data_IF_325548419829
#
_entry.id   IF_325548419829
#
_cell.length_a   1.000
_cell.length_b   1.000
_cell.length_c   1.000
_cell.angle_alpha   90.00
_cell.angle_beta   90.00
_cell.angle_gamma   90.00
#
_symmetry.space_group_name_H-M   'P 1'
#
loop_
_entity.id
_entity.type
_entity.pdbx_description
1 polymer ?
#
# COMPACT_ATOMS: atom_id res chain seq x y z
N UNK A 1 -15.94 63.27 -14.66
CA UNK A 1 -15.06 62.68 -14.08
C UNK A 1 -15.61 61.48 -13.07
N UNK A 2 -15.50 60.25 -13.66
CA UNK A 2 -15.58 59.25 -12.56
C UNK A 2 -16.02 57.76 -13.70
N UNK A 3 -14.94 56.95 -13.80
CA UNK A 3 -14.93 56.22 -14.46
C UNK A 3 -13.88 54.79 -13.43
N UNK A 4 -14.47 53.55 -12.85
CA UNK A 4 -13.68 52.40 -12.36
C UNK A 4 -13.61 52.14 -11.22
N UNK A 5 -14.65 51.65 -10.58
CA UNK A 5 -14.26 51.31 -9.06
C UNK A 5 -14.61 49.48 -9.36
N UNK A 6 -14.92 49.20 -10.12
CA UNK A 6 -15.52 47.60 -9.73
C UNK A 6 -14.75 46.30 -10.60
N UNK A 7 -13.88 46.84 -11.31
CA UNK A 7 -12.93 46.15 -12.27
C UNK A 7 -11.59 45.79 -12.11
N UNK A 8 -10.96 46.05 -10.53
CA UNK A 8 -9.94 45.93 -10.01
C UNK A 8 -10.30 44.56 -9.50
N UNK A 9 -11.09 44.20 -8.78
CA UNK A 9 -11.20 43.62 -7.62
C UNK A 9 -11.69 41.92 -8.61
N UNK A 10 -11.95 41.55 -9.30
CA UNK A 10 -12.06 40.55 -10.39
C UNK A 10 -10.93 40.36 -11.02
N UNK A 11 -9.90 41.39 -11.39
CA UNK A 11 -8.27 40.80 -11.88
C UNK A 11 -7.80 40.74 -10.76
N UNK A 12 -7.56 40.92 -9.81
CA UNK A 12 -6.90 40.44 -8.40
C UNK A 12 -7.22 38.94 -8.38
N UNK A 13 -8.52 38.63 -8.25
CA UNK A 13 -8.94 37.31 -7.86
C UNK A 13 -8.32 36.52 -8.90
N UNK A 14 -8.24 36.48 -10.04
CA UNK A 14 -7.64 35.91 -11.53
C UNK A 14 -6.35 36.13 -11.46
N UNK A 15 -5.66 36.57 -11.26
CA UNK A 15 -4.18 36.69 -10.81
C UNK A 15 -3.26 35.88 -10.34
N UNK A 16 -4.48 35.88 -8.74
CA UNK A 16 -4.28 35.04 -7.57
C UNK A 16 -4.35 33.83 -8.16
N UNK A 17 -6.03 33.37 -8.74
CA UNK A 17 -5.89 31.98 -8.80
C UNK A 17 -5.34 31.55 -9.81
N UNK A 18 -4.34 32.11 -10.96
CA UNK A 18 -3.81 31.66 -11.74
C UNK A 18 -2.43 31.64 -11.44
N UNK A 19 -1.20 32.17 -10.82
CA UNK A 19 -0.29 32.43 -10.20
C UNK A 19 -0.31 31.08 -9.08
N UNK A 20 -2.00 30.72 -8.19
CA UNK A 20 -1.80 29.70 -7.49
C UNK A 20 -1.96 28.50 -8.14
N UNK A 21 -2.86 28.30 -9.96
CA UNK A 21 -2.58 27.21 -10.47
C UNK A 21 -1.14 26.92 -11.29
N UNK A 22 -0.86 27.72 -11.50
CA UNK A 22 0.97 27.91 -12.48
C UNK A 22 1.95 26.92 -11.20
N UNK A 23 1.57 28.07 -10.20
CA UNK A 23 2.67 27.20 -8.70
C UNK A 23 2.66 25.98 -8.22
N UNK A 24 1.26 25.02 -8.42
CA UNK A 24 0.73 23.99 -8.50
C UNK A 24 1.08 22.99 -9.49
N UNK A 25 1.08 23.13 -10.33
CA UNK A 25 1.35 22.91 -11.90
C UNK A 25 2.86 22.48 -12.08
N UNK A 26 3.65 23.50 -11.67
CA UNK A 26 5.01 23.53 -11.62
C UNK A 26 5.68 22.72 -11.10
N UNK A 27 5.42 22.57 -9.21
CA UNK A 27 5.87 21.12 -8.36
C UNK A 27 5.49 20.06 -8.76
N UNK A 28 3.82 19.73 -9.10
CA UNK A 28 3.85 18.59 -10.18
C UNK A 28 4.67 18.10 -10.89
N UNK A 29 5.23 19.08 -12.11
CA UNK A 29 6.08 18.89 -13.32
C UNK A 29 7.08 18.41 -12.89
N UNK A 30 7.58 19.18 -11.95
CA UNK A 30 9.14 18.99 -11.54
C UNK A 30 9.06 17.58 -10.30
N UNK A 31 7.71 17.24 -9.36
CA UNK A 31 8.18 15.79 -8.42
C UNK A 31 7.89 14.68 -9.82
N UNK A 32 7.64 14.96 -11.13
CA UNK A 32 6.83 13.97 -11.74
C UNK A 32 8.25 13.59 -12.79
N UNK A 33 8.58 14.94 -12.91
CA UNK A 33 9.98 14.71 -13.81
C UNK A 33 11.77 14.22 -12.80
N UNK A 34 11.24 14.54 -11.29
CA UNK A 34 11.80 13.87 -10.45
C UNK A 34 12.01 12.09 -10.82
N UNK A 35 10.47 11.75 -10.54
CA UNK A 35 10.36 10.47 -10.27
C UNK A 35 10.47 9.44 -12.07
N UNK A 36 10.38 10.09 -12.35
CA UNK A 36 9.82 9.41 -14.06
C UNK A 36 11.66 9.62 -14.37
N UNK A 37 12.80 10.53 -13.99
CA UNK A 37 14.20 10.54 -14.09
C UNK A 37 14.91 9.09 -13.51
N UNK A 38 14.31 8.67 -12.49
CA UNK A 38 14.60 7.40 -11.91
C UNK A 38 15.08 6.05 -12.32
N UNK A 39 16.12 5.80 -13.20
CA UNK A 39 16.05 4.51 -13.91
C UNK A 39 16.50 3.24 -12.81
N UNK A 40 16.15 1.81 -13.16
CA UNK A 40 16.18 1.03 -12.54
C UNK A 40 16.83 -0.28 -13.34
N UNK A 41 17.32 -1.27 -12.73
CA UNK A 41 17.53 -2.42 -13.54
C UNK A 41 16.74 -3.36 -13.08
N UNK A 42 16.06 -3.94 -14.22
CA UNK A 42 15.20 -5.31 -13.59
C UNK A 42 15.58 -6.63 -13.83
N UNK A 43 17.06 -6.73 -13.44
CA UNK A 43 17.57 -8.31 -13.64
C UNK A 43 18.22 -8.23 -11.81
N UNK A 44 17.03 -8.10 -10.59
CA UNK A 44 17.36 -8.24 -9.53
C UNK A 44 18.08 -9.66 -9.15
N UNK A 45 19.00 -9.97 -9.80
CA UNK A 45 19.54 -10.96 -9.17
C UNK A 45 20.39 -11.37 -7.72
N UNK A 46 20.63 -10.21 -7.54
CA UNK A 46 21.69 -10.09 -6.46
C UNK A 46 20.92 -10.72 -4.93
N UNK A 47 21.59 -11.47 -4.12
CA UNK A 47 21.52 -11.68 -3.05
C UNK A 47 21.98 -10.59 -2.02
N UNK A 48 21.68 -10.16 -1.37
CA UNK A 48 21.43 -8.99 -0.60
C UNK A 48 21.39 -9.33 1.00
N UNK A 49 22.20 -8.65 1.99
CA UNK A 49 21.93 -8.68 3.57
C UNK A 49 20.82 -7.99 3.91
N UNK A 50 19.96 -8.45 4.38
CA UNK A 50 18.95 -7.71 5.06
C UNK A 50 18.62 -8.29 6.51
N UNK A 51 19.82 -8.71 6.93
CA UNK A 51 19.76 -9.28 8.33
C UNK A 51 19.06 -8.19 9.45
N UNK A 52 18.82 -7.15 9.07
CA UNK A 52 18.64 -5.78 9.93
C UNK A 52 17.06 -6.20 9.93
N UNK A 53 16.45 -6.84 8.85
CA UNK A 53 14.89 -6.40 9.01
C UNK A 53 14.09 -6.86 9.98
N UNK A 54 13.65 -6.08 10.57
CA UNK A 54 12.64 -6.26 11.94
C UNK A 54 11.52 -6.76 11.94
N UNK A 55 10.95 -7.66 12.35
CA UNK A 55 9.18 -8.51 12.49
C UNK A 55 8.89 -7.87 14.10
N UNK A 56 8.08 -7.00 14.29
CA UNK A 56 7.56 -6.64 15.23
C UNK A 56 5.64 -7.01 14.85
N UNK A 57 5.53 -7.97 16.35
CA UNK A 57 4.97 -8.86 16.59
C UNK A 57 3.73 -8.03 17.98
N UNK A 58 2.06 -8.35 17.53
CA UNK A 58 1.34 -7.95 18.48
C UNK A 58 0.27 -8.76 18.55
N UNK A 59 0.28 -9.42 19.59
CA UNK A 59 -0.71 -10.59 19.77
C UNK A 59 -1.70 -9.77 20.39
N UNK A 60 -2.65 -9.72 19.66
CA UNK A 60 -4.13 -9.30 20.06
C UNK A 60 -5.39 -9.88 20.31
N UNK A 61 -4.78 -11.54 20.30
CA UNK A 61 -5.61 -13.01 20.81
C UNK A 61 -5.37 -12.87 22.74
N UNK A 62 -4.44 -11.96 23.05
CA UNK A 62 -3.66 -12.17 24.42
C UNK A 62 -3.69 -11.51 25.48
N UNK A 63 -4.15 -10.42 25.06
CA UNK A 63 -4.35 -9.00 25.50
C UNK A 63 -3.51 -7.74 25.19
N UNK A 64 -3.10 -7.44 23.69
CA UNK A 64 -3.36 -6.36 23.31
C UNK A 64 -2.09 -5.63 23.26
N UNK A 65 -1.10 -5.79 23.75
CA UNK A 65 0.29 -4.31 23.49
C UNK A 65 1.34 -5.46 23.03
N UNK A 66 2.35 -4.65 22.38
CA UNK A 66 3.58 -4.78 21.55
C UNK A 66 4.26 -5.78 22.14
N UNK A 67 4.39 -6.78 22.11
CA UNK A 67 4.69 -8.10 23.00
C UNK A 67 6.45 -8.36 22.34
N UNK A 68 6.95 -7.83 21.16
CA UNK A 68 8.43 -8.48 20.97
C UNK A 68 8.60 -7.73 19.49
N UNK A 69 9.93 -7.72 19.12
CA UNK A 69 10.58 -7.76 17.80
C UNK A 69 11.34 -8.39 17.86
N UNK A 70 11.68 -9.17 16.65
CA UNK A 70 12.71 -10.26 16.42
C UNK A 70 13.46 -9.58 14.93
N UNK A 71 15.00 -10.18 14.77
CA UNK A 71 15.33 -9.85 13.03
C UNK A 71 14.49 -10.97 12.77
N UNK A 72 14.49 -10.99 11.15
CA UNK A 72 13.54 -11.62 10.13
C UNK A 72 14.33 -13.04 10.33
N UNK A 73 15.23 -13.01 10.65
CA UNK A 73 15.44 -14.84 10.32
C UNK A 73 15.54 -15.62 11.63
N UNK A 74 15.36 -15.21 12.69
CA UNK A 74 15.08 -15.27 14.21
C UNK A 74 13.33 -15.63 14.40
N UNK A 75 12.87 -14.77 14.25
CA UNK A 75 11.56 -13.89 14.11
C UNK A 75 10.48 -15.39 14.25
N UNK A 76 10.25 -16.08 13.20
CA UNK A 76 9.62 -17.61 13.12
C UNK A 76 9.41 -18.55 14.18
N UNK A 77 11.21 -18.25 14.87
CA UNK A 77 11.23 -19.48 15.74
C UNK A 77 11.19 -18.83 17.05
N UNK A 78 11.10 -17.47 17.35
CA UNK A 78 11.26 -16.85 18.14
C UNK A 78 9.70 -16.89 18.49
N UNK A 79 8.63 -16.10 17.74
CA UNK A 79 7.19 -16.57 17.84
C UNK A 79 6.36 -17.57 18.05
N UNK A 80 6.94 -19.17 17.48
CA UNK A 80 6.36 -20.19 17.18
C UNK A 80 6.65 -21.03 19.29
N UNK A 81 7.59 -20.23 19.82
CA UNK A 81 8.21 -20.71 20.73
C UNK A 81 7.21 -20.07 21.74
N UNK A 82 6.37 -18.75 21.63
CA UNK A 82 5.83 -18.20 22.79
C UNK A 82 4.48 -18.82 23.78
N UNK A 83 4.83 -19.03 24.69
CA UNK A 83 3.66 -19.42 25.56
C UNK A 83 2.23 -18.96 25.10
N UNK A 84 2.46 -18.04 24.61
CA UNK A 84 0.68 -17.43 24.40
C UNK A 84 0.66 -17.76 22.59
N UNK A 85 1.28 -18.36 21.93
CA UNK A 85 1.21 -18.73 20.45
C UNK A 85 -0.10 -19.54 20.60
N UNK A 86 -0.59 -19.44 19.58
CA UNK A 86 -2.39 -20.16 19.34
C UNK A 86 -2.31 -20.70 17.69
N UNK A 87 -2.12 -21.57 17.49
CA UNK A 87 -1.90 -22.15 15.82
C UNK A 87 -3.05 -21.90 14.95
N UNK A 88 -4.53 -21.71 15.84
CA UNK A 88 -5.69 -21.21 15.31
C UNK A 88 -5.77 -19.89 14.72
N UNK A 89 -5.18 -19.25 15.75
CA UNK A 89 -5.42 -17.76 15.36
C UNK A 89 -4.99 -17.25 14.08
N UNK A 90 -5.71 -16.35 13.42
CA UNK A 90 -4.98 -15.93 11.51
C UNK A 90 -3.86 -14.70 12.23
N UNK A 91 -2.82 -14.96 11.39
CA UNK A 91 -1.65 -13.68 11.30
C UNK A 91 -2.16 -12.98 9.99
N UNK A 92 -1.76 -11.87 10.41
CA UNK A 92 -2.13 -10.63 9.81
C UNK A 92 -0.91 -9.59 9.38
N UNK A 93 0.09 -10.09 8.26
CA UNK A 93 1.35 -9.09 8.17
C UNK A 93 0.83 -7.88 7.35
N UNK A 94 1.59 -7.09 7.80
CA UNK A 94 2.01 -6.00 7.05
C UNK A 94 3.17 -5.51 6.60
N UNK A 95 3.58 -4.81 5.93
CA UNK A 95 5.20 -4.35 5.73
C UNK A 95 4.64 -2.93 4.57
N UNK A 96 5.50 -2.11 5.43
CA UNK A 96 5.89 -0.64 4.96
C UNK A 96 6.44 -0.20 3.34
N UNK A 97 6.27 0.73 2.51
CA UNK A 97 7.22 1.34 1.87
C UNK A 97 8.41 1.80 1.88
N UNK A 98 9.43 2.91 1.23
CA UNK A 98 9.53 3.50 1.02
C UNK A 98 9.73 4.73 1.85
N UNK A 99 11.30 4.85 2.40
CA UNK A 99 11.06 6.02 3.80
C UNK A 99 9.54 6.44 4.85
N UNK A 100 9.91 4.82 5.31
CA UNK A 100 8.75 4.92 6.24
C UNK A 100 9.66 4.11 7.28
N UNK A 101 9.59 4.24 9.06
CA UNK A 101 9.60 3.26 9.97
C UNK A 101 8.41 2.66 10.78
N UNK A 102 8.84 1.61 11.65
CA UNK A 102 7.98 1.35 12.41
C UNK A 102 6.93 2.28 13.35
N UNK A 103 7.42 3.79 13.37
CA UNK A 103 7.07 4.51 13.90
C UNK A 103 5.62 5.49 13.21
N UNK A 104 5.77 5.24 11.75
CA UNK A 104 4.84 6.63 10.87
C UNK A 104 3.57 5.72 11.06
N UNK A 105 2.73 6.97 10.33
CA UNK A 105 1.30 6.48 10.40
C UNK A 105 0.45 5.46 9.83
N UNK A 106 1.30 4.78 8.75
CA UNK A 106 1.29 3.59 7.77
C UNK A 106 1.11 2.02 8.75
N UNK A 107 2.58 2.20 9.65
CA UNK A 107 2.43 1.50 10.65
C UNK A 107 1.18 1.50 11.11
N UNK A 108 0.76 2.58 12.14
CA UNK A 108 0.07 2.38 13.34
C UNK A 108 -1.31 2.25 12.84
N UNK A 109 -1.63 2.82 11.15
CA UNK A 109 -2.85 2.12 10.85
C UNK A 109 -3.08 0.46 10.90
N UNK A 110 -1.88 0.07 10.23
CA UNK A 110 -1.56 -1.21 10.32
C UNK A 110 -1.88 -1.87 11.53
N UNK A 111 -1.51 -1.72 12.83
CA UNK A 111 -1.69 -1.69 14.08
C UNK A 111 -2.94 -1.91 14.60
N UNK A 112 -4.04 -0.46 14.10
CA UNK A 112 -5.02 -0.12 14.77
C UNK A 112 -6.27 -1.20 13.87
N UNK A 113 -5.75 -1.51 12.91
CA UNK A 113 -6.89 -2.34 11.41
C UNK A 113 -6.60 -3.81 12.40
N UNK A 114 -5.32 -4.55 12.50
CA UNK A 114 -4.97 -5.59 12.92
C UNK A 114 -5.82 -5.59 14.76
N UNK A 115 -5.92 -4.79 15.30
CA UNK A 115 -6.32 -4.71 16.65
C UNK A 115 -7.61 -5.22 16.96
N UNK A 116 -8.51 -4.62 15.84
CA UNK A 116 -9.89 -4.91 15.14
C UNK A 116 -10.57 -6.11 15.04
N UNK A 117 -8.90 -6.78 14.06
CA UNK A 117 -9.63 -8.32 13.07
C UNK A 117 -10.03 -9.20 14.46
N UNK A 118 -11.52 -9.64 14.24
CA UNK A 118 -11.66 -11.23 14.96
C UNK A 118 -11.54 -12.37 13.57
N UNK A 119 -10.56 -13.21 13.88
CA UNK A 119 -10.40 -14.62 12.95
C UNK A 119 -10.86 -15.93 13.88
N UNK A 120 -11.65 -16.90 13.51
CA UNK A 120 -11.76 -17.99 14.11
C UNK A 120 -12.46 -17.88 15.60
N UNK A 121 -13.38 -16.68 16.05
CA UNK A 121 -13.73 -16.48 16.93
C UNK A 121 -12.46 -15.64 17.98
N UNK A 122 -11.47 -15.09 17.40
CA UNK A 122 -10.48 -14.28 18.42
C UNK A 122 -9.72 -13.58 17.49
N UNK A 123 -8.34 -12.47 18.89
CA UNK A 123 -8.11 -11.61 17.90
C UNK A 123 -6.99 -12.26 17.21
N UNK A 124 -6.34 -11.17 16.13
CA UNK A 124 -5.26 -11.83 15.03
C UNK A 124 -4.06 -11.94 15.98
N UNK A 125 -3.38 -12.35 15.23
CA UNK A 125 -2.06 -11.84 15.20
C UNK A 125 -1.32 -10.99 14.57
N UNK A 126 -1.41 -9.47 15.09
CA UNK A 126 -0.30 -8.41 13.60
C UNK A 126 0.96 -8.75 13.72
N UNK A 127 1.28 -8.65 12.82
CA UNK A 127 2.71 -8.56 12.75
C UNK A 127 3.00 -7.55 11.81
N UNK A 128 3.99 -6.10 11.67
CA UNK A 128 4.30 -5.07 11.49
C UNK A 128 6.34 -5.34 11.05
N UNK A 129 6.62 -5.34 9.59
CA UNK A 129 8.06 -5.80 9.00
C UNK A 129 8.40 -4.31 8.86
N UNK A 130 9.19 -3.66 10.00
CA UNK A 130 10.39 -2.96 9.84
C UNK A 130 11.72 -3.38 8.86
N UNK A 131 11.34 -2.76 7.77
CA UNK A 131 12.56 -2.72 6.37
C UNK A 131 13.60 -1.44 6.69
N UNK A 132 12.96 -0.22 7.13
CA UNK A 132 13.61 1.04 7.37
C UNK A 132 15.52 0.74 7.30
N UNK A 133 16.33 0.17 7.81
CA UNK A 133 17.08 0.16 7.63
C UNK A 133 17.77 -0.05 5.91
N UNK A 134 17.14 -0.79 5.12
CA UNK A 134 17.78 -0.41 3.52
C UNK A 134 16.40 0.13 3.22
N UNK A 135 15.21 0.70 3.90
CA UNK A 135 14.68 1.39 2.25
C UNK A 135 13.90 2.61 2.76
N UNK A 136 14.85 3.07 3.60
CA UNK A 136 14.68 4.98 4.43
C UNK A 136 16.16 5.00 4.16
N UNK A 137 16.60 6.46 4.13
CA UNK A 137 18.03 7.39 4.24
C UNK A 137 17.89 7.95 5.51
N UNK A 138 16.92 7.49 6.57
CA UNK A 138 16.36 8.35 7.91
C UNK A 138 16.73 10.15 7.85
N UNK A 139 17.87 10.47 8.95
CA UNK A 139 17.48 12.21 8.33
C UNK A 139 18.09 12.89 7.14
N UNK A 140 19.10 11.56 6.22
CA UNK A 140 20.11 12.37 5.38
C UNK A 140 19.23 11.81 4.11
N UNK A 141 18.10 12.68 3.87
CA UNK A 141 17.54 12.40 2.23
C UNK A 141 18.28 13.40 1.40
N UNK A 142 19.32 13.47 1.60
CA UNK A 142 20.15 14.49 0.75
C UNK A 142 19.51 14.33 -1.23
N UNK A 143 19.89 12.86 -1.10
CA UNK A 143 19.50 12.55 -2.64
C UNK A 143 18.29 11.12 -2.44
N UNK A 144 17.14 11.61 -2.86
CA UNK A 144 16.30 10.70 -2.94
C UNK A 144 16.13 10.00 -3.94
N UNK A 145 16.24 9.90 -5.56
CA UNK A 145 16.65 8.95 -5.66
C UNK A 145 17.42 8.20 -5.70
N UNK A 146 18.76 8.15 -5.60
CA UNK A 146 19.81 7.38 -5.01
C UNK A 146 19.65 6.61 -3.59
N UNK A 147 19.10 7.38 -2.81
CA UNK A 147 17.99 5.98 -1.63
C UNK A 147 17.16 5.25 -2.07
N UNK A 148 15.68 5.73 -3.06
CA UNK A 148 15.10 4.93 -3.76
C UNK A 148 15.24 3.82 -4.17
N UNK A 149 16.56 4.58 -5.42
CA UNK A 149 16.92 2.57 -6.29
C UNK A 149 17.81 1.89 -5.37
N UNK A 150 18.31 2.42 -4.21
CA UNK A 150 19.15 1.47 -3.10
C UNK A 150 17.69 0.62 -2.76
N UNK A 151 16.85 1.29 -2.39
CA UNK A 151 15.30 0.56 -1.36
C UNK A 151 14.92 -0.40 -2.57
N UNK A 152 14.90 0.01 -3.85
CA UNK A 152 14.53 -1.04 -4.98
C UNK A 152 15.06 -2.58 -4.91
N UNK A 153 16.76 -2.05 -5.06
CA UNK A 153 17.56 -2.65 -5.04
C UNK A 153 17.56 -4.07 -4.09
N UNK A 154 16.83 -3.60 -2.73
CA UNK A 154 17.00 -4.34 -1.40
C UNK A 154 15.21 -5.01 -1.32
N UNK A 155 14.88 -4.79 -2.34
CA UNK A 155 13.02 -5.38 -1.89
C UNK A 155 12.88 -6.82 -2.46
N UNK A 156 13.72 -7.16 -3.20
CA UNK A 156 13.60 -8.72 -3.74
C UNK A 156 14.16 -9.40 -2.35
N UNK A 157 15.33 -9.27 -1.86
CA UNK A 157 16.30 -9.71 -0.99
C UNK A 157 15.37 -9.72 0.13
N UNK A 158 14.72 -8.51 0.61
CA UNK A 158 13.80 -8.34 1.78
C UNK A 158 12.31 -9.32 1.30
N UNK A 159 11.91 -9.56 0.47
CA UNK A 159 11.31 -10.25 0.28
C UNK A 159 11.06 -12.10 0.04
N UNK A 160 12.64 -12.23 0.12
CA UNK A 160 13.27 -13.35 -0.22
C UNK A 160 12.52 -14.02 1.24
N UNK A 161 13.79 -13.33 2.20
CA UNK A 161 13.72 -13.10 3.83
C UNK A 161 12.40 -13.28 4.35
N UNK A 162 11.29 -12.46 3.98
CA UNK A 162 10.43 -12.67 4.56
C UNK A 162 8.78 -13.66 4.23
N UNK A 163 9.62 -14.74 3.01
CA UNK A 163 8.87 -15.34 2.25
C UNK A 163 9.95 -16.34 3.29
N UNK A 164 10.52 -16.99 3.62
CA UNK A 164 11.60 -18.04 4.56
C UNK A 164 11.08 -17.78 5.65
N UNK A 165 10.82 -17.10 6.16
CA UNK A 165 9.93 -16.57 7.67
C UNK A 165 8.54 -16.66 7.56
N UNK A 166 7.47 -16.50 5.77
CA UNK A 166 6.17 -17.24 6.50
C UNK A 166 6.09 -18.84 5.97
N UNK A 167 7.11 -19.01 5.47
CA UNK A 167 7.04 -20.94 5.26
C UNK A 167 7.34 -21.25 6.70
N UNK A 168 8.30 -20.83 7.45
CA UNK A 168 8.58 -21.44 8.90
C UNK A 168 7.28 -21.53 9.55
N UNK A 169 6.59 -20.38 9.92
CA UNK A 169 5.10 -20.07 10.46
C UNK A 169 3.99 -21.06 9.85
N UNK A 170 4.73 -21.69 8.85
CA UNK A 170 3.69 -22.20 8.20
C UNK A 170 3.82 -24.19 8.34
N UNK A 171 5.09 -24.31 9.69
CA UNK A 171 5.34 -25.34 9.97
C UNK A 171 3.83 -25.71 11.46
N UNK A 172 3.22 -24.74 11.80
CA UNK A 172 2.40 -24.42 12.82
C UNK A 172 1.10 -23.71 12.78
N UNK A 173 0.78 -22.97 11.67
CA UNK A 173 0.03 -21.89 11.24
C UNK A 173 -0.64 -22.70 10.01
N UNK A 174 -1.94 -22.53 9.86
CA UNK A 174 -2.75 -23.49 8.61
C UNK A 174 -2.16 -22.00 7.47
N UNK A 175 -2.38 -22.21 6.06
CA UNK A 175 -1.93 -21.31 4.66
C UNK A 175 -3.43 -20.56 4.81
N UNK A 176 -4.32 -20.72 4.74
CA UNK A 176 -5.29 -19.93 5.22
C UNK A 176 -5.92 -18.83 6.28
N UNK A 177 -4.88 -18.77 7.54
CA UNK A 177 -4.79 -18.28 8.38
C UNK A 177 -3.74 -17.08 8.21
N UNK A 178 -2.90 -16.85 7.01
CA UNK A 178 -1.83 -15.95 7.27
C UNK A 178 -2.44 -15.11 6.15
N UNK A 179 -2.71 -13.85 5.94
CA UNK A 179 -2.85 -12.80 5.39
C UNK A 179 -1.66 -11.92 5.23
N UNK A 180 -1.53 -11.60 3.73
CA UNK A 180 -0.58 -10.35 4.03
C UNK A 180 -0.82 -8.90 2.81
N UNK A 181 -0.45 -7.73 3.04
CA UNK A 181 -0.56 -6.58 2.71
C UNK A 181 0.79 -6.02 2.38
N UNK A 182 1.10 -5.23 1.73
CA UNK A 182 2.20 -4.48 1.66
C UNK A 182 1.93 -2.87 0.77
N UNK A 183 2.29 -1.97 1.29
CA UNK A 183 1.85 -0.43 0.62
C UNK A 183 3.07 -0.08 0.12
N UNK A 184 3.13 0.39 -1.07
CA UNK A 184 3.75 1.45 -2.16
C UNK A 184 5.20 0.12 -2.34
N UNK A 185 6.44 0.56 -1.99
CA UNK A 185 7.49 -0.40 -2.48
C UNK A 185 6.93 -1.77 -1.39
N UNK A 186 6.67 -2.03 -0.51
CA UNK A 186 6.37 -2.71 0.79
C UNK A 186 4.86 -3.91 -0.53
N UNK A 187 4.01 -3.56 -1.54
CA UNK A 187 3.51 -4.27 -2.08
C UNK A 187 4.31 -4.99 -2.79
N UNK A 188 5.74 -4.36 -3.78
CA UNK A 188 6.23 -5.77 -4.55
C UNK A 188 7.43 -6.70 -3.38
N UNK A 189 7.58 -6.09 -2.25
CA UNK A 189 8.22 -7.05 -1.46
C UNK A 189 7.60 -8.06 -0.78
N UNK A 190 5.85 -8.19 -1.08
CA UNK A 190 4.69 -9.22 -0.51
C UNK A 190 4.69 -10.15 -1.75
N UNK A 191 5.19 -9.45 -2.95
CA UNK A 191 4.85 -10.52 -4.45
C UNK A 191 6.04 -11.17 -4.11
N UNK A 192 7.01 -10.84 -3.95
CA UNK A 192 8.24 -12.00 -3.56
C UNK A 192 8.08 -12.79 -2.86
N UNK A 193 7.66 -12.38 -1.49
CA UNK A 193 7.52 -13.21 -0.04
C UNK A 193 6.34 -14.32 -0.68
N UNK A 194 5.41 -13.85 -1.41
CA UNK A 194 3.94 -15.02 -1.53
C UNK A 194 4.99 -16.07 -2.85
N UNK A 195 5.77 -15.34 -3.75
CA UNK A 195 6.87 -16.65 -4.76
C UNK A 195 7.46 -17.52 -4.10
N UNK A 196 8.40 -16.61 -3.29
CA UNK A 196 8.68 -18.06 -2.52
C UNK A 196 8.28 -19.18 -1.28
N UNK A 197 7.13 -18.58 -0.96
CA UNK A 197 6.29 -19.22 -0.99
C UNK A 197 5.48 -20.95 -1.13
N UNK A 198 4.99 -19.79 -2.33
CA UNK A 198 4.35 -20.72 -3.66
C UNK A 198 5.47 -21.87 -4.36
N UNK A 199 6.91 -21.78 -3.98
CA UNK A 199 7.98 -22.40 -4.85
C UNK A 199 8.04 -23.21 -3.85
N UNK A 200 7.79 -23.18 -2.65
CA UNK A 200 8.42 -23.97 -1.44
C UNK A 200 7.35 -24.71 -0.92
N UNK A 201 6.08 -24.43 -0.98
CA UNK A 201 4.83 -24.82 -0.04
C UNK A 201 3.68 -25.37 -0.70
N UNK A 202 2.73 -23.93 -1.13
CA UNK A 202 1.53 -23.79 -1.91
C UNK A 202 1.64 -22.00 -2.22
N UNK A 203 1.05 -22.22 -3.33
CA UNK A 203 0.30 -20.46 -3.51
C UNK A 203 0.14 -19.65 -1.91
N UNK A 204 -0.14 -18.73 -1.33
CA UNK A 204 -0.40 -17.69 -0.37
C UNK A 204 -2.19 -17.37 -1.02
N UNK A 205 -3.23 -17.47 -0.03
CA UNK A 205 -4.61 -17.11 -0.74
C UNK A 205 -4.73 -15.93 -1.64
N UNK A 206 -4.04 -15.04 -1.07
CA UNK A 206 -4.18 -13.55 -1.59
C UNK A 206 -3.02 -12.70 -0.97
N UNK A 207 -2.69 -11.71 -1.77
CA UNK A 207 -1.92 -10.65 -1.52
C UNK A 207 -2.72 -9.32 -1.94
N UNK A 208 -2.97 -8.33 -0.90
CA UNK A 208 -3.90 -7.38 -0.64
C UNK A 208 -2.48 -6.25 -1.08
N UNK A 209 -1.64 -5.27 -2.41
CA UNK A 209 -0.93 -4.75 -2.33
C UNK A 209 -1.57 -3.48 -2.78
N UNK A 210 -1.34 -2.03 -1.78
CA UNK A 210 -1.68 -0.74 -1.69
C UNK A 210 -0.91 0.05 -2.07
N UNK A 211 -1.33 0.39 -3.35
CA UNK A 211 -0.96 1.74 -3.97
C UNK A 211 0.77 1.15 -4.62
N UNK A 212 1.12 0.27 -5.06
CA UNK A 212 2.17 -0.54 -5.61
C UNK A 212 3.06 0.95 -6.52
N UNK A 213 4.48 0.80 -6.12
CA UNK A 213 4.87 2.24 -6.64
C UNK A 213 5.29 1.70 -7.83
N UNK A 214 5.16 2.75 -9.05
CA UNK A 214 5.07 2.62 -10.41
C UNK A 214 6.87 2.37 -10.96
N UNK A 215 7.40 3.72 -10.12
CA UNK A 215 8.88 4.00 -10.30
C UNK A 215 9.88 2.22 -10.39
N UNK A 216 10.24 2.17 -11.13
CA UNK A 216 11.54 1.21 -11.59
C UNK A 216 10.42 -0.03 -11.42
N UNK A 217 9.21 -0.55 -11.52
CA UNK A 217 8.19 -1.88 -11.74
C UNK A 217 8.01 -2.08 -12.57
N UNK A 218 7.08 -0.65 -13.77
CA UNK A 218 6.47 -0.39 -14.71
C UNK A 218 7.37 -1.13 -15.74
N UNK A 219 8.32 -0.79 -15.83
CA UNK A 219 9.19 -1.50 -17.00
C UNK A 219 9.27 -2.62 -16.82
N UNK A 220 9.36 -3.36 -15.46
CA UNK A 220 9.82 -4.57 -15.25
C UNK A 220 8.94 -5.81 -14.71
N UNK A 221 8.19 -6.06 -15.47
CA UNK A 221 6.93 -6.84 -15.32
C UNK A 221 6.89 -8.47 -14.70
N UNK A 222 8.33 -8.46 -14.62
CA UNK A 222 8.60 -9.97 -13.93
C UNK A 222 8.95 -9.11 -12.24
N UNK A 223 9.24 -7.96 -11.77
CA UNK A 223 9.60 -7.46 -10.77
C UNK A 223 8.66 -7.04 -9.92
N UNK A 224 7.42 -6.66 -10.78
CA UNK A 224 5.70 -6.01 -10.05
C UNK A 224 5.23 -7.05 -9.54
N UNK A 225 4.38 -6.59 -8.21
CA UNK A 225 3.48 -7.38 -7.78
C UNK A 225 2.02 -7.94 -9.05
N UNK A 226 2.23 -8.85 -9.09
CA UNK A 226 0.54 -9.21 -10.49
C UNK A 226 0.28 -10.18 -9.79
N UNK A 227 -0.66 -10.79 -10.94
CA UNK A 227 -1.28 -12.35 -11.04
C UNK A 227 -0.44 -13.31 -11.00
N UNK A 228 -0.87 -14.60 -10.28
CA UNK A 228 0.33 -15.51 -10.48
C UNK A 228 1.31 -15.98 -9.62
N UNK A 229 1.14 -14.39 -8.76
CA UNK A 229 2.14 -14.85 -7.33
C UNK A 229 1.12 -15.21 -6.09
N UNK A 230 0.26 -15.48 -6.44
CA UNK A 230 -0.50 -15.97 -5.11
C UNK A 230 -1.69 -16.57 -5.86
N UNK A 231 -2.99 -17.42 -5.02
CA UNK A 231 -3.74 -17.64 -5.72
C UNK A 231 -4.60 -16.75 -6.39
N UNK A 232 -4.28 -15.13 -5.42
CA UNK A 232 -5.33 -14.20 -5.77
C UNK A 232 -4.49 -12.75 -6.16
N UNK A 233 -4.26 -11.97 -6.01
CA UNK A 233 -4.05 -10.70 -6.28
C UNK A 233 -4.58 -9.51 -6.28
N UNK A 234 -5.10 -8.57 -5.40
CA UNK A 234 -5.31 -7.42 -5.37
C UNK A 234 -4.83 -6.29 -5.11
N UNK A 235 -4.88 -5.26 -5.78
CA UNK A 235 -4.30 -4.25 -6.09
C UNK A 235 -5.53 -2.91 -5.41
N UNK A 236 -5.06 -2.05 -4.65
CA UNK A 236 -5.77 -0.61 -4.18
C UNK A 236 -4.78 0.49 -4.82
N UNK A 237 -5.46 1.45 -6.15
CA UNK A 237 -4.61 2.20 -6.84
C UNK A 237 -5.44 3.80 -6.03
N UNK A 238 -4.33 4.52 -5.42
CA UNK A 238 -4.83 5.63 -4.95
C UNK A 238 -4.29 7.09 -5.48
N UNK A 239 -2.69 6.28 -6.30
CA UNK A 239 -2.12 7.23 -7.24
C UNK A 239 -1.75 7.14 -7.95
N UNK A 240 -1.34 7.89 -9.18
CA UNK A 240 -0.41 7.53 -10.74
C UNK A 240 0.41 8.50 -11.02
N UNK A 241 1.49 8.96 -9.81
CA UNK A 241 2.74 9.51 -10.11
C UNK A 241 3.36 8.97 -9.22
N UNK A 242 3.43 8.19 -8.34
CA UNK A 242 3.79 7.18 -7.37
C UNK A 242 4.04 6.02 -7.44
N UNK A 243 2.42 5.80 -7.37
CA UNK A 243 1.32 4.84 -7.82
C UNK A 243 1.65 4.09 -9.11
N UNK A 244 1.35 2.79 -9.07
CA UNK A 244 1.64 2.32 -11.00
C UNK A 244 0.10 2.80 -11.83
N UNK A 245 0.11 2.70 -12.76
CA UNK A 245 -1.05 2.44 -13.65
C UNK A 245 -1.08 1.28 -14.31
N UNK A 246 -0.34 0.17 -13.94
CA UNK A 246 -0.45 -1.01 -14.61
C UNK A 246 -1.83 -2.07 -14.06
N UNK A 247 -2.29 -1.84 -14.59
CA UNK A 247 -3.60 -3.46 -14.28
C UNK A 247 -2.64 -4.71 -14.38
N UNK A 248 -1.99 -4.92 -13.05
CA UNK A 248 -0.75 -6.11 -13.08
C UNK A 248 -1.69 -7.68 -12.44
N UNK A 249 -2.99 -6.85 -11.48
CA UNK A 249 -3.76 -8.18 -10.22
C UNK A 249 -4.37 -8.73 -10.60
N UNK A 250 -5.35 -9.26 -10.53
CA UNK A 250 -6.49 -10.34 -10.96
C UNK A 250 -7.83 -9.07 -10.61
N UNK A 251 -7.31 -8.15 -9.46
CA UNK A 251 -8.58 -7.25 -9.17
C UNK A 251 -7.79 -6.07 -9.06
N UNK A 252 -8.16 -4.99 -10.05
CA UNK A 252 -6.80 -3.89 -10.02
C UNK A 252 -8.38 -2.40 -9.32
N UNK A 253 -8.62 -2.56 -8.09
CA UNK A 253 -9.66 -1.43 -7.73
C UNK A 253 -8.64 -0.21 -7.28
N UNK A 254 -9.92 0.83 -8.31
CA UNK A 254 -9.25 2.45 -7.79
C UNK A 254 -10.12 2.82 -7.28
N UNK A 255 -9.64 3.61 -5.85
CA UNK A 255 -10.25 4.29 -5.03
C UNK A 255 -10.43 5.55 -5.69
N UNK A 256 -11.94 6.21 -5.66
CA UNK A 256 -12.27 7.92 -6.04
C UNK A 256 -11.58 7.63 -8.09
N UNK A 257 -10.97 8.63 -7.80
CA UNK A 257 -10.31 8.74 -9.62
C UNK A 257 -9.04 7.87 -9.51
N UNK A 258 -8.62 7.11 -8.81
CA UNK A 258 -7.48 5.98 -8.82
C UNK A 258 -5.80 7.26 -8.52
N UNK A 259 -6.22 8.72 -8.30
CA UNK A 259 -4.99 9.61 -8.47
C UNK A 259 -5.07 10.44 -7.32
N UNK A 260 -5.81 11.09 -6.94
CA UNK A 260 -6.47 11.92 -5.40
C UNK A 260 -7.60 11.82 -4.96
N UNK A 261 -7.18 11.30 -3.48
CA UNK A 261 -7.82 10.84 -2.37
C UNK A 261 -8.86 11.84 -2.17
N UNK A 262 -9.88 11.39 -1.08
CA UNK A 262 -10.65 12.42 -0.30
C UNK A 262 -9.46 13.25 0.62
N UNK A 263 -9.99 14.59 0.83
CA UNK A 263 -8.73 15.46 1.56
C UNK A 263 -7.28 15.54 1.36
N UNK A 264 -6.97 15.26 0.51
CA UNK A 264 -5.58 14.99 -0.06
C UNK A 264 -5.27 15.89 -1.11
N UNK A 265 -6.52 16.53 -1.49
CA UNK A 265 -6.08 17.70 -2.74
C UNK A 265 -6.33 18.86 -1.77
N UNK A 266 -5.05 19.60 -1.57
CA UNK A 266 -4.68 20.74 -1.03
C UNK A 266 -4.77 22.07 -1.53
N UNK A 267 -5.62 23.20 -1.09
CA UNK A 267 -6.05 24.22 -1.96
C UNK A 267 -4.95 25.17 -2.83
N UNK A 268 -3.91 25.24 -2.00
CA UNK A 268 -2.72 25.63 -2.69
C UNK A 268 -1.70 24.74 -3.48
N UNK A 269 -2.05 23.41 -3.74
CA UNK A 269 -1.20 22.76 -4.96
C UNK A 269 -1.87 21.54 -4.68
N UNK A 270 -3.47 21.56 -5.19
CA UNK A 270 -4.50 20.30 -5.21
C UNK A 270 -3.65 18.75 -6.06
N UNK A 271 -2.70 19.47 -7.08
CA UNK A 271 -2.14 17.95 -7.76
C UNK A 271 -0.81 17.80 -7.30
N UNK A 272 0.18 18.82 -6.81
CA UNK A 272 1.71 18.91 -6.50
C UNK A 272 2.58 18.09 -5.61
N UNK A 273 3.43 17.87 -5.38
CA UNK A 273 4.16 17.45 -4.31
C UNK A 273 3.73 16.22 -3.13
N UNK A 274 2.92 17.33 -2.07
CA UNK A 274 1.93 17.32 -0.96
C UNK A 274 0.70 16.23 -1.18
N UNK A 275 0.15 16.35 -2.40
CA UNK A 275 -1.34 16.07 -2.37
C UNK A 275 -0.95 14.66 -3.55
N UNK A 276 -0.02 14.39 -3.83
CA UNK A 276 0.60 13.04 -4.39
C UNK A 276 1.07 12.19 -3.28
N UNK A 277 2.13 12.53 -2.33
CA UNK A 277 2.28 11.42 -1.44
C UNK A 277 1.45 11.46 0.02
N UNK A 278 0.00 12.12 0.24
CA UNK A 278 -1.36 12.56 0.95
C UNK A 278 -1.94 11.13 0.21
N UNK A 279 -1.88 11.46 -0.84
CA UNK A 279 -3.30 10.05 -2.07
C UNK A 279 -2.14 8.95 -2.15
N UNK A 280 -0.90 8.95 -1.50
CA UNK A 280 -0.24 7.77 -1.86
C UNK A 280 -0.11 6.78 -0.38
N UNK A 281 -0.14 8.11 0.68
CA UNK A 281 -0.55 7.48 2.09
C UNK A 281 -1.95 7.32 2.91
N UNK A 282 -2.76 7.51 1.82
CA UNK A 282 -4.14 7.31 1.83
C UNK A 282 -4.35 6.24 1.99
N UNK A 283 -3.65 5.90 0.65
CA UNK A 283 -4.24 4.10 0.11
C UNK A 283 -3.74 2.71 1.58
N UNK A 284 -3.56 3.07 2.55
CA UNK A 284 -3.15 2.30 3.68
C UNK A 284 -4.40 2.74 4.41
N UNK A 285 -5.31 3.30 5.01
CA UNK A 285 -6.06 3.37 5.64
C UNK A 285 -7.71 3.09 4.87
N UNK A 286 -7.50 3.43 3.40
CA UNK A 286 -8.43 3.15 2.36
C UNK A 286 -8.55 1.53 2.30
N UNK A 287 -7.45 0.88 1.98
CA UNK A 287 -7.18 -0.30 1.75
C UNK A 287 -7.21 -1.55 2.68
N UNK A 288 -6.70 -1.00 3.67
CA UNK A 288 -6.94 -2.00 5.11
C UNK A 288 -8.87 -1.96 5.92
N UNK A 289 -8.93 -0.80 6.04
CA UNK A 289 -10.48 -0.33 6.97
C UNK A 289 -11.46 -1.61 6.20
N UNK A 290 -11.67 -1.90 4.62
CA UNK A 290 -12.46 -3.31 4.75
C UNK A 290 -12.56 -4.73 5.61
N UNK A 291 -11.41 -4.57 6.06
CA UNK A 291 -11.16 -5.63 7.29
C UNK A 291 -11.94 -5.34 8.84
N UNK A 292 -12.32 -4.47 9.21
CA UNK A 292 -13.40 -3.97 10.47
C UNK A 292 -14.27 -3.19 10.12
N UNK A 293 -14.59 -2.62 9.34
CA UNK A 293 -15.78 -2.02 8.15
C UNK A 293 -16.62 -3.27 7.88
N UNK A 294 -17.60 -3.10 7.97
CA UNK A 294 -18.93 -4.34 6.98
C UNK A 294 -19.35 -3.20 5.73
N UNK A 295 -19.80 -3.93 4.45
CA UNK A 295 -20.13 -3.28 3.76
C UNK A 295 -19.62 -2.17 2.74
N UNK A 296 -18.28 -1.71 3.33
CA UNK A 296 -17.50 -0.44 3.02
C UNK A 296 -16.77 -0.50 1.06
N UNK A 297 -16.48 0.16 0.52
CA UNK A 297 -16.33 0.14 -0.34
C UNK A 297 -16.74 -0.91 -1.68
N UNK A 298 -18.10 -0.63 -1.98
CA UNK A 298 -18.66 -1.66 -3.07
C UNK A 298 -17.70 -1.11 -4.54
N UNK A 299 -17.17 -1.80 -5.18
CA UNK A 299 -16.71 -1.42 -6.08
C UNK A 299 -17.50 -1.99 -7.27
N UNK A 300 -17.32 -1.56 -8.76
CA UNK A 300 -18.35 -1.90 -9.71
C UNK A 300 -17.03 -1.73 -11.26
N UNK A 301 -17.05 -2.52 -11.86
CA UNK A 301 -16.47 -3.19 -13.31
C UNK A 301 -16.92 -1.75 -13.47
N UNK A 302 -15.92 -1.10 -14.50
CA UNK A 302 -15.57 -0.21 -15.34
C UNK A 302 -14.51 -0.02 -16.57
N UNK A 303 -14.49 0.77 -17.34
CA UNK A 303 -13.80 0.47 -18.56
C UNK A 303 -12.77 2.35 -18.19
N UNK A 304 -13.35 2.75 -17.59
CA UNK A 304 -13.05 4.23 -16.91
C UNK A 304 -13.74 4.88 -15.62
N UNK A 305 -12.60 5.51 -15.17
CA UNK A 305 -13.55 6.28 -13.89
C UNK A 305 -15.03 7.03 -14.42
N UNK A 306 -14.47 7.44 -16.09
CA UNK A 306 -15.66 8.77 -16.42
C UNK A 306 -16.84 7.99 -16.58
N UNK A 307 -16.49 7.15 -17.00
CA UNK A 307 -17.69 5.47 -16.99
C UNK A 307 -18.46 5.65 -15.83
N UNK A 308 -17.50 5.26 -14.79
CA UNK A 308 -18.05 4.76 -13.38
C UNK A 308 -18.90 6.55 -12.51
N UNK A 309 -18.33 7.52 -12.70
CA UNK A 309 -19.00 8.63 -12.25
C UNK A 309 -20.13 8.95 -12.99
N UNK A 310 -20.37 8.88 -14.62
CA UNK A 310 -21.95 9.03 -15.16
C UNK A 310 -22.70 8.34 -15.09
N UNK A 311 -22.28 7.06 -14.24
CA UNK A 311 -23.42 6.02 -14.52
C UNK A 311 -23.33 4.93 -15.59
N UNK A 312 -22.51 4.48 -16.36
CA UNK A 312 -22.46 4.46 -17.37
C UNK A 312 -22.30 2.35 -16.87
N UNK A 313 -21.56 2.16 -16.18
CA UNK A 313 -21.19 1.02 -15.31
C UNK A 313 -22.86 0.37 -14.82
N UNK A 314 -23.48 0.80 -14.61
CA UNK A 314 -24.67 0.59 -13.42
C UNK A 314 -24.93 -0.70 -12.98
N UNK A 315 -25.10 -1.43 -13.96
CA UNK A 315 -25.37 -3.00 -14.32
C UNK A 315 -23.98 -3.71 -14.38
N UNK A 316 -23.38 -3.53 -14.45
CA UNK A 316 -21.94 -4.69 -14.00
C UNK A 316 -22.08 -5.01 -13.18
N UNK A 317 -20.91 -5.83 -12.82
CA UNK A 317 -20.30 -7.03 -12.05
C UNK A 317 -19.77 -5.53 -10.75
N UNK A 318 -20.44 -6.15 -9.54
CA UNK A 318 -20.25 -5.27 -8.33
C UNK A 318 -19.11 -6.65 -7.34
N UNK A 319 -18.40 -5.74 -6.74
CA UNK A 319 -17.77 -6.88 -5.43
C UNK A 319 -17.27 -5.64 -4.20
N UNK A 320 -16.86 -6.07 -3.54
CA UNK A 320 -16.03 -5.71 -1.95
C UNK A 320 -14.35 -5.19 -2.20
N UNK A 321 -14.58 -4.29 -2.33
CA UNK A 321 -12.59 -3.47 -2.20
C UNK A 321 -12.52 -4.19 -1.15
N UNK A 322 -10.91 -4.24 -0.91
CA UNK A 322 -9.72 -4.59 -0.26
C UNK A 322 -9.48 -5.42 0.68
N UNK A 323 -8.56 -5.38 2.23
CA UNK A 323 -8.17 -6.12 2.87
C UNK A 323 -9.46 -6.96 3.81
N UNK A 324 -9.13 -8.42 3.48
CA UNK A 324 -9.69 -9.44 3.88
C UNK A 324 -11.11 -9.15 3.28
N UNK A 325 -11.28 -9.02 1.82
CA UNK A 325 -12.41 -9.27 1.43
C UNK A 325 -12.11 -9.81 0.37
N UNK A 326 -12.81 -11.16 0.17
CA UNK A 326 -12.38 -12.15 -1.28
C UNK A 326 -13.13 -11.40 -2.21
N UNK A 327 -13.16 -10.84 -3.68
CA UNK A 327 -14.32 -10.67 -4.87
C UNK A 327 -14.98 -11.61 -5.25
N UNK A 328 -16.24 -11.51 -5.52
CA UNK A 328 -16.71 -12.87 -5.99
C UNK A 328 -17.36 -12.44 -7.17
N UNK A 329 -17.16 -11.57 -7.94
CA UNK A 329 -17.12 -11.21 -9.39
C UNK A 329 -15.76 -11.69 -10.22
N UNK A 330 -15.79 -10.96 -11.52
CA UNK A 330 -14.50 -11.67 -12.43
C UNK A 330 -13.55 -11.03 -12.17
N UNK A 331 -12.36 -11.25 -12.36
CA UNK A 331 -11.19 -10.52 -12.27
C UNK A 331 -11.03 -9.17 -13.39
N UNK A 332 -10.37 -8.20 -13.17
CA UNK A 332 -10.53 -6.95 -13.78
C UNK A 332 -10.45 -5.89 -13.29
N UNK A 333 -11.05 -5.22 -13.80
CA UNK A 333 -10.62 -3.18 -13.34
C UNK A 333 -12.09 -3.10 -12.44
N UNK A 334 -12.03 -2.42 -11.12
CA UNK A 334 -13.12 -1.81 -10.51
C UNK A 334 -13.09 -0.35 -10.16
N UNK A 335 -14.17 0.34 -9.78
CA UNK A 335 -13.76 1.64 -9.31
C UNK A 335 -14.39 1.87 -7.79
N UNK A 336 -14.14 2.50 -6.99
CA UNK A 336 -15.04 3.04 -5.49
C UNK A 336 -14.95 4.23 -5.29
N UNK A 337 -16.18 4.78 -4.78
CA UNK A 337 -15.68 6.41 -3.73
C UNK A 337 -15.88 5.61 -2.54
N UNK A 338 -15.18 6.60 -1.64
CA UNK A 338 -14.75 7.10 -0.54
C UNK A 338 -15.80 7.71 0.24
N UNK A 339 -16.93 7.91 0.47
CA UNK A 339 -17.81 8.61 1.31
C UNK A 339 -18.02 9.01 2.62
N UNK A 340 -16.97 8.28 3.11
CA UNK A 340 -16.81 8.21 4.62
C UNK A 340 -15.47 8.23 4.98
N UNK A 341 -15.03 8.29 6.06
CA UNK A 341 -14.27 8.29 6.26
C UNK A 341 -12.77 7.19 6.73
N UNK A 342 -11.47 6.65 6.37
CA UNK A 342 -11.46 5.36 6.79
C UNK A 342 -11.50 5.30 8.28
N UNK A 343 -11.46 3.74 8.52
CA UNK A 343 -11.26 3.17 9.92
C UNK A 343 -9.73 3.41 10.40
N UNK A 344 -8.97 3.89 11.33
CA UNK A 344 -7.90 4.31 11.69
C UNK A 344 -6.75 5.20 11.11
N UNK A 345 -7.44 6.12 10.19
CA UNK A 345 -6.81 7.11 9.46
C UNK A 345 -6.20 7.96 10.42
N UNK A 346 -4.74 8.12 10.39
CA UNK A 346 -4.41 9.20 10.96
C UNK A 346 -3.75 10.06 9.96
N UNK A 347 -3.84 11.23 11.16
CA UNK A 347 -3.61 12.95 10.00
C UNK A 347 -1.64 12.66 10.09
N UNK A 348 -1.58 12.81 8.47
CA UNK A 348 -0.01 12.79 8.01
C UNK A 348 0.43 14.27 9.00
#
# INVERSE_FOLDING_TARGET
MKIGGENLIFAFLFILTSQFVVRGDVTLYEYETLWSSVECDCDRLSTLDVSEVQVHVYNYGSQGAEDASYLVHDAAAAILSRPDFDPLQCVDIFIQGFNNTIHDNRAETARCVHSQITCNGQGTMGIIVDSSAYTSGGSDLTDLPVTYKRSVLYSKSIGQALGEFIVKLLSKVKIANINISGHGLGAHIMGYAAEVVRDQVYPLPVIYALDPTGTCFEDCPFEHVRSGQADLVVTTHCTTVVGTKIDAADFDFYANNGETQNGCALLKDPFGEESVSCSHYQCVPLGLSPAVASNIWKAKSCDSYNDFIEGNCDFHESTLAGYRRLPTSSPGKYYFDTPVDPICEFQT
#
